data_IF_649097192483
#
_entry.id   IF_649097192483
#
_cell.length_a   1.000
_cell.length_b   1.000
_cell.length_c   1.000
_cell.angle_alpha   90.00
_cell.angle_beta   90.00
_cell.angle_gamma   90.00
#
_symmetry.space_group_name_H-M   'P 1'
#
loop_
_entity.id
_entity.type
_entity.pdbx_description
1 polymer ?
#
# COMPACT_ATOMS: atom_id res chain seq x y z
N UNK A 1 -5.30 -11.09 71.12
CA UNK A 1 -6.68 -10.46 70.38
C UNK A 1 -6.50 -10.71 68.54
N UNK A 2 -6.98 -11.74 68.37
CA UNK A 2 -6.66 -12.10 67.06
C UNK A 2 -7.90 -12.55 66.08
N UNK A 3 -8.39 -11.40 65.72
CA UNK A 3 -10.10 -11.82 64.76
C UNK A 3 -9.96 -10.33 63.87
N UNK A 4 -9.64 -10.11 62.99
CA UNK A 4 -9.78 -9.46 62.17
C UNK A 4 -9.38 -9.02 60.38
N UNK A 5 -8.76 -11.04 60.04
CA UNK A 5 -8.76 -10.70 58.85
C UNK A 5 -9.48 -12.13 58.04
N UNK A 6 -10.77 -11.98 58.58
CA UNK A 6 -11.68 -12.57 57.95
C UNK A 6 -12.56 -12.00 56.81
N UNK A 7 -12.69 -11.99 55.61
CA UNK A 7 -13.47 -12.45 54.84
C UNK A 7 -13.55 -11.16 53.73
N UNK A 8 -12.73 -11.06 52.65
CA UNK A 8 -13.09 -10.17 51.40
C UNK A 8 -12.92 -11.58 50.56
N UNK A 9 -13.09 -12.91 50.08
CA UNK A 9 -12.80 -13.26 48.92
C UNK A 9 -13.75 -12.69 47.82
N UNK A 10 -13.53 -11.69 47.15
CA UNK A 10 -14.62 -11.26 45.88
C UNK A 10 -14.47 -12.82 44.63
N UNK A 11 -15.66 -12.57 44.82
CA UNK A 11 -16.15 -13.57 43.45
C UNK A 11 -15.16 -12.94 42.81
N UNK A 12 -14.35 -13.58 42.29
CA UNK A 12 -13.70 -13.41 40.69
C UNK A 12 -14.01 -14.41 39.98
N UNK A 13 -15.47 -14.30 39.43
CA UNK A 13 -16.04 -15.02 38.13
C UNK A 13 -14.90 -15.12 37.12
N UNK A 14 -14.13 -16.16 37.13
CA UNK A 14 -12.96 -15.98 35.87
C UNK A 14 -13.99 -16.10 34.50
N UNK A 15 -12.93 -16.14 34.02
CA UNK A 15 -13.97 -16.05 32.27
C UNK A 15 -13.46 -17.58 32.23
N UNK A 16 -14.96 -17.93 31.88
CA UNK A 16 -15.14 -19.74 31.43
C UNK A 16 -14.67 -19.70 30.09
N UNK A 17 -13.40 -20.98 29.59
CA UNK A 17 -13.32 -21.40 28.50
C UNK A 17 -14.27 -21.03 27.27
N UNK A 18 -15.41 -21.78 27.76
CA UNK A 18 -16.81 -21.84 26.40
C UNK A 18 -16.68 -20.28 26.42
N UNK A 19 -16.74 -18.77 26.84
CA UNK A 19 -17.38 -17.49 26.32
C UNK A 19 -16.04 -17.29 25.69
N UNK A 20 -14.43 -17.60 25.89
CA UNK A 20 -13.67 -17.57 25.37
C UNK A 20 -13.28 -18.24 23.64
N UNK A 21 -14.10 -19.89 23.94
CA UNK A 21 -14.44 -20.30 22.70
C UNK A 21 -15.27 -19.62 21.74
N UNK A 22 -16.33 -19.42 22.07
CA UNK A 22 -17.23 -18.85 21.31
C UNK A 22 -16.38 -17.59 20.44
N UNK A 23 -15.83 -16.75 21.44
CA UNK A 23 -15.43 -15.51 21.19
C UNK A 23 -14.41 -15.86 19.31
N UNK A 24 -13.33 -16.65 19.98
CA UNK A 24 -12.72 -16.88 18.58
C UNK A 24 -12.82 -17.62 17.55
N UNK A 25 -14.43 -18.61 17.44
CA UNK A 25 -14.91 -19.02 16.18
C UNK A 25 -15.53 -17.87 15.70
N UNK A 26 -16.36 -17.12 16.87
CA UNK A 26 -17.21 -15.77 16.21
C UNK A 26 -15.88 -14.67 15.08
N UNK A 27 -14.56 -14.77 15.85
CA UNK A 27 -13.31 -13.59 15.12
C UNK A 27 -12.93 -14.60 13.81
N UNK A 28 -12.59 -15.97 14.16
CA UNK A 28 -12.56 -16.74 13.01
C UNK A 28 -13.27 -16.97 11.28
N UNK A 29 -14.39 -16.81 11.77
CA UNK A 29 -15.64 -16.67 10.66
C UNK A 29 -15.34 -15.10 9.99
N UNK A 30 -15.71 -13.89 11.04
CA UNK A 30 -14.96 -12.82 10.36
C UNK A 30 -13.88 -12.62 9.92
N UNK A 31 -12.79 -13.05 10.26
CA UNK A 31 -11.20 -12.89 9.85
C UNK A 31 -11.86 -13.43 8.29
N UNK A 32 -12.19 -15.24 8.38
CA UNK A 32 -12.17 -15.91 6.85
C UNK A 32 -13.09 -14.84 5.78
N UNK A 33 -13.51 -14.14 5.47
CA UNK A 33 -14.50 -13.14 4.90
C UNK A 33 -13.18 -11.85 4.69
N UNK A 34 -12.82 -11.38 5.98
CA UNK A 34 -12.27 -10.15 5.64
C UNK A 34 -11.05 -10.15 5.05
N UNK A 35 -10.34 -11.19 5.27
CA UNK A 35 -8.83 -11.05 4.68
C UNK A 35 -8.70 -11.03 3.09
N UNK A 36 -9.72 -11.69 2.42
CA UNK A 36 -10.12 -11.56 0.68
C UNK A 36 -10.41 -10.38 0.18
N UNK A 37 -11.37 -10.15 0.98
CA UNK A 37 -11.76 -8.60 0.71
C UNK A 37 -10.82 -7.39 1.18
N UNK A 38 -9.73 -7.64 2.32
CA UNK A 38 -9.22 -6.46 2.06
C UNK A 38 -8.08 -6.95 1.19
N UNK A 39 -7.84 -7.70 1.13
CA UNK A 39 -6.48 -8.01 -0.35
C UNK A 39 -7.50 -7.14 -1.52
N UNK A 40 -8.69 -7.70 -1.98
CA UNK A 40 -9.00 -6.98 -3.12
C UNK A 40 -8.75 -5.56 -3.00
N UNK A 41 -9.21 -4.58 -1.94
CA UNK A 41 -9.08 -3.22 -2.01
C UNK A 41 -7.51 -2.70 -1.85
N UNK A 42 -6.49 -3.49 -1.25
CA UNK A 42 -5.40 -3.00 -1.21
C UNK A 42 -4.88 -3.09 -2.39
N UNK A 43 -5.42 -4.35 -3.54
CA UNK A 43 -4.85 -4.28 -5.02
C UNK A 43 -4.95 -3.10 -5.99
N UNK A 44 -6.67 -3.02 -5.55
CA UNK A 44 -7.43 -1.49 -6.59
C UNK A 44 -6.58 -0.65 -6.04
N UNK A 45 -6.31 -0.32 -4.67
CA UNK A 45 -5.39 1.09 -4.20
C UNK A 45 -4.21 1.13 -4.44
N UNK A 46 -3.48 -0.17 -4.83
CA UNK A 46 -1.69 -0.15 -5.30
C UNK A 46 -2.44 0.51 -6.87
N UNK A 47 -3.31 -0.19 -7.34
CA UNK A 47 -3.02 0.12 -9.00
C UNK A 47 -4.08 1.58 -8.89
N UNK A 48 -4.26 2.08 -8.31
CA UNK A 48 -5.14 3.18 -8.53
C UNK A 48 -3.98 4.76 -8.29
N UNK A 49 -3.18 4.50 -7.30
CA UNK A 49 -2.17 4.75 -6.83
C UNK A 49 -0.42 5.13 -8.13
N UNK A 50 -0.78 3.58 -8.50
CA UNK A 50 0.14 3.72 -9.56
C UNK A 50 -0.17 3.98 -10.80
N UNK A 51 -1.45 4.58 -11.50
CA UNK A 51 -2.07 4.78 -12.50
C UNK A 51 -1.84 6.90 -11.91
N UNK A 52 -2.03 7.09 -10.85
CA UNK A 52 -2.27 8.72 -10.49
C UNK A 52 -0.24 8.54 -10.50
N UNK A 53 0.76 7.98 -10.46
CA UNK A 53 1.91 7.90 -10.33
C UNK A 53 2.55 8.40 -11.83
N UNK A 54 1.68 7.62 -12.78
CA UNK A 54 2.17 7.69 -14.08
C UNK A 54 1.72 8.90 -14.67
N UNK A 55 0.37 9.19 -14.50
CA UNK A 55 0.23 10.50 -14.86
C UNK A 55 0.97 11.79 -14.21
N UNK A 56 1.40 11.74 -12.86
CA UNK A 56 2.56 12.84 -12.66
C UNK A 56 3.44 12.46 -13.48
N UNK A 57 4.12 11.41 -13.74
CA UNK A 57 5.90 11.24 -14.55
C UNK A 57 5.11 11.61 -16.19
N UNK A 58 3.65 11.37 -16.78
CA UNK A 58 3.74 11.84 -17.59
C UNK A 58 3.27 13.19 -18.63
N UNK A 59 3.26 13.69 -16.80
CA UNK A 59 3.15 15.64 -17.17
C UNK A 59 4.18 16.43 -16.77
N UNK A 60 4.98 15.69 -16.27
CA UNK A 60 6.51 16.22 -16.50
C UNK A 60 7.17 15.62 -17.71
N UNK A 61 7.15 14.52 -18.32
CA UNK A 61 7.70 14.24 -19.47
C UNK A 61 7.10 15.44 -20.60
N UNK A 62 5.54 15.80 -20.64
CA UNK A 62 4.84 16.38 -21.71
C UNK A 62 5.79 18.05 -21.37
N UNK A 63 5.80 18.38 -19.83
CA UNK A 63 6.32 19.99 -19.96
C UNK A 63 7.78 19.66 -20.60
N UNK A 64 8.05 18.70 -20.43
CA UNK A 64 9.85 18.57 -20.72
C UNK A 64 9.86 19.05 -22.43
N UNK A 65 9.26 17.90 -22.75
CA UNK A 65 8.70 17.76 -24.44
C UNK A 65 8.41 19.04 -25.00
N UNK A 66 7.48 19.79 -24.47
CA UNK A 66 6.84 21.28 -24.69
C UNK A 66 7.85 22.12 -24.84
N UNK A 67 8.92 22.02 -23.66
CA UNK A 67 9.96 22.88 -23.73
C UNK A 67 11.42 22.75 -24.37
N UNK A 68 11.97 21.25 -24.74
CA UNK A 68 13.10 21.03 -25.06
C UNK A 68 12.72 20.68 -26.64
N UNK A 69 11.58 20.11 -26.74
CA UNK A 69 11.40 19.82 -28.62
C UNK A 69 11.09 17.93 -28.84
N UNK A 70 11.87 17.93 -27.95
CA UNK A 70 12.27 16.16 -27.48
C UNK A 70 11.87 15.50 -26.44
N UNK A 71 11.74 14.07 -26.53
CA UNK A 71 11.36 13.12 -25.33
C UNK A 71 12.58 13.19 -24.64
N UNK A 72 12.30 13.10 -23.20
CA UNK A 72 13.67 12.78 -22.18
C UNK A 72 14.43 11.72 -22.40
N UNK A 73 15.78 11.31 -22.06
CA UNK A 73 16.55 10.17 -22.54
C UNK A 73 16.57 9.42 -20.88
N UNK A 74 17.05 10.72 -19.77
CA UNK A 74 17.02 10.39 -18.45
C UNK A 74 16.10 10.75 -17.64
N UNK A 75 15.93 9.95 -16.48
CA UNK A 75 15.39 10.18 -15.33
C UNK A 75 15.97 11.85 -14.48
N UNK A 76 17.12 11.82 -15.10
CA UNK A 76 17.95 13.20 -15.03
C UNK A 76 17.11 14.23 -15.61
N UNK A 77 16.76 14.23 -16.79
CA UNK A 77 16.00 15.28 -17.40
C UNK A 77 15.02 16.11 -16.93
N UNK A 78 14.38 14.86 -16.13
CA UNK A 78 12.89 15.58 -15.33
C UNK A 78 13.23 15.71 -13.83
N UNK A 79 13.99 15.58 -13.48
CA UNK A 79 14.25 15.95 -11.91
C UNK A 79 15.45 16.89 -12.02
N UNK A 80 15.61 17.65 -11.13
CA UNK A 80 14.09 18.01 -10.63
C UNK A 80 13.13 19.21 -10.79
N UNK A 81 13.87 19.64 -11.99
CA UNK A 81 13.00 21.12 -12.71
C UNK A 81 11.43 20.74 -12.79
N UNK A 82 11.06 19.65 -13.69
CA UNK A 82 9.93 18.81 -13.73
C UNK A 82 9.09 18.12 -12.96
N UNK A 83 9.68 17.50 -11.69
CA UNK A 83 9.16 16.73 -11.04
C UNK A 83 9.97 16.70 -10.06
N UNK A 84 9.76 17.14 -8.54
CA UNK A 84 10.62 17.35 -7.57
C UNK A 84 11.50 15.73 -7.05
N UNK A 85 10.92 14.77 -6.99
CA UNK A 85 11.36 13.40 -6.99
C UNK A 85 10.21 12.30 -8.21
N UNK A 86 11.10 11.32 -8.54
CA UNK A 86 10.30 10.02 -9.01
C UNK A 86 9.34 9.59 -7.85
N UNK A 87 8.17 9.42 -7.75
CA UNK A 87 7.41 8.63 -6.72
C UNK A 87 7.79 7.08 -7.15
N UNK A 88 7.80 6.52 -5.59
CA UNK A 88 7.49 4.99 -5.86
C UNK A 88 6.52 4.60 -6.06
N UNK A 89 6.84 3.07 -7.31
CA UNK A 89 5.31 2.38 -7.18
C UNK A 89 5.19 1.75 -5.90
N UNK A 90 3.20 1.87 -5.58
CA UNK A 90 2.95 1.24 -4.57
C UNK A 90 4.00 -0.46 -4.87
N UNK A 91 3.68 -1.30 -3.07
CA UNK A 91 4.93 -2.44 -2.86
C UNK A 91 3.84 -3.27 -3.42
N UNK A 92 3.01 -3.25 -3.29
CA UNK A 92 1.83 -4.38 -3.93
C UNK A 92 2.21 -4.71 -5.54
N UNK A 93 2.61 -3.99 -5.94
CA UNK A 93 2.54 -3.48 -7.58
C UNK A 93 4.33 -3.80 -8.10
N UNK A 94 5.13 -3.04 -7.17
CA UNK A 94 6.65 -3.20 -7.07
C UNK A 94 7.21 -2.69 -7.89
N UNK A 95 8.66 -2.93 -8.38
CA UNK A 95 9.54 -2.59 -9.11
C UNK A 95 10.16 -0.76 -9.42
N UNK A 96 10.73 -0.43 -10.20
CA UNK A 96 10.66 1.17 -10.20
C UNK A 96 10.19 1.72 -11.29
N UNK A 97 10.04 2.91 -11.39
CA UNK A 97 9.56 3.45 -12.62
C UNK A 97 11.09 4.00 -13.67
N UNK A 98 11.00 3.58 -14.71
CA UNK A 98 12.40 3.95 -15.54
C UNK A 98 11.94 4.60 -17.42
N UNK A 99 12.38 5.14 -17.23
CA UNK A 99 12.65 5.93 -18.52
C UNK A 99 13.14 5.02 -19.68
N UNK A 100 12.59 4.06 -20.58
CA UNK A 100 13.59 3.47 -21.69
C UNK A 100 13.58 4.40 -22.55
N UNK A 101 14.89 4.01 -23.01
CA UNK A 101 15.28 4.65 -24.58
C UNK A 101 14.75 3.88 -25.75
N UNK A 102 13.56 3.59 -26.06
CA UNK A 102 13.08 3.21 -27.64
C UNK A 102 13.18 4.24 -28.82
N UNK A 103 14.10 4.28 -29.60
CA UNK A 103 13.84 4.90 -31.02
C UNK A 103 12.74 4.67 -31.19
N UNK A 104 11.69 5.90 -31.07
CA UNK A 104 10.71 6.27 -31.14
C UNK A 104 9.63 5.32 -31.41
N UNK A 105 8.32 5.66 -30.52
CA UNK A 105 7.86 6.45 -29.21
C UNK A 105 7.29 5.61 -28.33
N UNK A 106 8.06 6.48 -27.35
CA UNK A 106 8.32 5.50 -25.97
C UNK A 106 6.82 6.08 -24.95
N UNK A 107 5.86 4.78 -25.28
CA UNK A 107 5.15 4.59 -23.85
C UNK A 107 5.43 4.03 -23.11
N UNK A 108 5.24 4.77 -21.90
CA UNK A 108 6.17 4.73 -20.43
C UNK A 108 5.43 3.15 -19.90
N UNK A 109 6.19 2.23 -20.28
CA UNK A 109 6.15 0.81 -19.80
C UNK A 109 6.57 0.60 -18.71
N UNK A 110 5.27 0.46 -17.74
CA UNK A 110 5.73 -0.19 -16.38
C UNK A 110 5.78 -1.39 -16.59
N UNK A 111 7.62 -1.62 -16.46
CA UNK A 111 7.79 -3.30 -16.37
C UNK A 111 7.57 -3.90 -14.82
N UNK A 112 6.53 -4.78 -15.03
CA UNK A 112 6.01 -5.67 -14.00
C UNK A 112 6.82 -7.08 -14.33
N UNK A 113 7.72 -7.67 -12.99
CA UNK A 113 8.34 -8.47 -13.31
C UNK A 113 7.42 -9.34 -12.15
N UNK A 114 7.16 -10.57 -12.38
CA UNK A 114 6.19 -11.40 -11.58
C UNK A 114 6.66 -12.13 -10.48
#
# INVERSE_FOLDING_TARGET
MFKLVQKARKNEKGFTLVELMVVVVIIGVLVAIAVPVYNGVQNTAAENAHQANMRIINGAIAMYVTENGTNPTAITDLIPTYIQTLPEPPERIGGTYGITIATFPVLPTATHTP
#
